data_IF_223327064140
#
_entry.id   IF_223327064140
#
_cell.length_a   1.000
_cell.length_b   1.000
_cell.length_c   1.000
_cell.angle_alpha   90.00
_cell.angle_beta   90.00
_cell.angle_gamma   90.00
#
_symmetry.space_group_name_H-M   'P 1'
#
loop_
_entity.id
_entity.type
_entity.pdbx_description
1 polymer ?
#
# COMPACT_ATOMS: atom_id res chain seq x y z
N UNK A 1 4.99 -13.75 5.49
CA UNK A 1 4.09 -14.71 6.36
C UNK A 1 4.80 -16.07 5.64
N UNK A 2 4.54 -16.82 6.52
CA UNK A 2 4.38 -18.55 5.82
C UNK A 2 2.89 -18.55 5.51
N UNK A 3 2.96 -19.33 3.97
CA UNK A 3 1.58 -19.22 3.68
C UNK A 3 2.13 -20.83 2.72
N UNK A 4 1.76 -22.17 3.60
CA UNK A 4 1.42 -23.47 3.06
C UNK A 4 0.98 -23.95 1.60
N UNK A 5 -0.41 -23.54 2.14
CA UNK A 5 -1.20 -23.41 0.86
C UNK A 5 -2.25 -21.86 0.49
N UNK A 6 -2.63 -21.64 -0.82
CA UNK A 6 -4.07 -20.81 -0.96
C UNK A 6 -4.97 -20.67 0.00
N UNK A 7 -4.71 -19.36 1.10
CA UNK A 7 -6.12 -19.36 1.96
C UNK A 7 -6.10 -20.02 3.66
N UNK A 8 -4.75 -20.91 4.16
CA UNK A 8 -4.52 -21.37 4.76
C UNK A 8 -4.10 -20.52 6.14
N UNK A 9 -3.54 -19.94 5.83
CA UNK A 9 -3.25 -18.75 6.76
C UNK A 9 -3.74 -17.57 6.69
N UNK A 10 -3.94 -16.83 7.93
CA UNK A 10 -4.37 -15.47 8.07
C UNK A 10 -3.30 -14.74 8.89
N UNK A 11 -3.62 -13.24 8.24
CA UNK A 11 -2.53 -12.30 8.24
C UNK A 11 -3.56 -10.95 8.24
N UNK A 12 -2.72 -9.96 8.91
CA UNK A 12 -2.87 -8.48 8.59
C UNK A 12 -1.91 -7.72 7.89
N UNK A 13 -2.67 -7.41 6.64
CA UNK A 13 -1.42 -7.08 5.56
C UNK A 13 -0.54 -5.50 5.58
N UNK A 14 -0.93 -4.81 6.50
CA UNK A 14 -0.22 -3.21 7.20
C UNK A 14 0.40 -3.67 8.38
N UNK A 15 0.07 -4.65 9.50
CA UNK A 15 0.45 -5.07 10.10
C UNK A 15 2.15 -6.16 9.94
N UNK A 16 2.15 -7.09 9.06
CA UNK A 16 2.60 -6.90 7.98
C UNK A 16 4.41 -6.04 7.79
N UNK A 17 3.49 -5.50 7.11
CA UNK A 17 4.40 -4.05 6.40
C UNK A 17 4.50 -3.36 7.63
N UNK A 18 4.04 -2.97 8.65
CA UNK A 18 4.33 -2.56 10.26
C UNK A 18 5.74 -3.30 10.49
N UNK A 19 5.50 -4.57 10.84
CA UNK A 19 7.12 -5.11 11.07
C UNK A 19 8.58 -5.09 10.19
N UNK A 20 7.85 -5.00 8.71
CA UNK A 20 8.93 -4.45 7.38
C UNK A 20 9.40 -3.16 7.76
N UNK A 21 8.72 -1.83 8.15
CA UNK A 21 8.92 -0.57 8.16
C UNK A 21 10.16 -0.35 9.35
N UNK A 22 9.75 -1.13 10.59
CA UNK A 22 10.78 -0.96 11.46
C UNK A 22 11.96 -1.99 11.03
N UNK A 23 12.03 -2.75 10.79
CA UNK A 23 12.99 -2.98 10.02
C UNK A 23 13.96 -2.31 9.33
N UNK A 24 13.63 -1.67 8.24
CA UNK A 24 14.10 -0.48 7.34
C UNK A 24 14.05 0.66 8.17
N UNK A 25 13.37 0.84 9.14
CA UNK A 25 14.35 1.93 10.34
C UNK A 25 15.08 1.79 11.14
N UNK A 26 15.50 0.88 11.64
CA UNK A 26 16.59 -0.40 12.03
C UNK A 26 17.56 0.28 11.30
N UNK A 27 17.63 -0.13 10.03
CA UNK A 27 18.80 -0.38 8.90
C UNK A 27 18.98 1.24 8.46
N UNK A 28 18.15 2.12 8.79
CA UNK A 28 18.54 3.81 8.15
C UNK A 28 18.65 4.80 9.59
N UNK A 29 19.33 3.33 10.97
CA UNK A 29 19.23 4.57 12.26
C UNK A 29 20.20 5.32 12.36
N UNK A 30 21.36 5.27 11.72
CA UNK A 30 22.65 6.00 11.71
C UNK A 30 22.43 7.23 10.26
N UNK A 31 22.01 6.78 9.32
CA UNK A 31 21.28 7.86 8.63
C UNK A 31 20.35 8.57 8.13
N UNK A 32 19.57 8.13 8.67
CA UNK A 32 18.17 8.99 9.76
C UNK A 32 17.14 9.12 8.23
N UNK A 33 17.74 8.65 7.20
CA UNK A 33 17.08 9.51 5.81
C UNK A 33 16.04 8.65 5.69
N UNK A 34 14.73 7.81 6.53
CA UNK A 34 13.56 7.35 6.42
C UNK A 34 12.57 8.12 7.50
N UNK A 35 11.61 8.18 7.23
CA UNK A 35 10.18 9.04 8.10
C UNK A 35 9.26 8.21 7.89
N UNK A 36 8.15 7.84 8.68
CA UNK A 36 6.66 7.62 8.15
C UNK A 36 6.21 9.15 8.54
N UNK A 37 5.07 9.15 7.71
CA UNK A 37 3.98 10.78 7.89
C UNK A 37 2.98 9.76 7.94
N UNK A 38 1.93 10.85 8.83
CA UNK A 38 0.37 10.25 8.90
C UNK A 38 -0.36 11.11 9.36
N UNK A 39 -1.64 11.57 9.34
CA UNK A 39 -2.49 12.41 10.13
C UNK A 39 -3.07 11.68 11.31
N UNK A 40 -2.30 11.27 12.49
CA UNK A 40 -2.28 10.92 13.72
C UNK A 40 -3.19 9.34 13.36
N UNK A 41 -2.94 8.56 12.28
CA UNK A 41 -3.08 7.16 12.10
C UNK A 41 -2.19 6.12 12.16
N UNK A 42 -1.22 5.90 12.58
CA UNK A 42 0.01 5.05 12.48
C UNK A 42 -0.47 3.82 13.13
N UNK A 43 -0.91 3.89 14.22
CA UNK A 43 -1.35 2.89 15.03
C UNK A 43 -2.88 2.41 14.75
N UNK A 44 -3.51 3.31 14.40
CA UNK A 44 -5.10 2.22 13.46
C UNK A 44 -5.13 1.95 12.27
N UNK A 45 -3.67 2.19 11.51
CA UNK A 45 -3.19 1.78 10.46
C UNK A 45 -2.49 0.15 10.57
N UNK A 46 -2.47 -0.46 11.56
CA UNK A 46 -2.18 -1.29 12.20
C UNK A 46 -0.58 -1.47 11.79
N UNK A 47 0.41 0.20 11.74
CA UNK A 47 1.62 0.09 11.49
C UNK A 47 2.52 -0.10 13.02
N UNK A 48 1.55 0.16 13.90
CA UNK A 48 2.27 0.01 15.38
C UNK A 48 3.44 -0.29 15.86
N UNK A 49 4.27 -1.27 14.95
CA UNK A 49 5.31 -1.86 15.17
C UNK A 49 6.42 -1.26 14.82
N UNK A 50 6.42 -0.19 13.90
CA UNK A 50 7.22 1.37 13.85
C UNK A 50 7.55 1.25 15.03
N UNK A 51 7.00 1.54 15.86
CA UNK A 51 7.70 1.82 17.74
C UNK A 51 8.38 1.09 18.21
N UNK A 52 8.84 -0.12 17.92
CA UNK A 52 9.76 -1.30 18.17
C UNK A 52 10.76 -0.32 17.63
N UNK A 53 11.40 0.77 16.61
CA UNK A 53 12.41 0.73 16.36
C UNK A 53 12.56 2.62 16.58
N UNK A 54 11.61 3.35 16.56
CA UNK A 54 11.58 4.55 16.32
C UNK A 54 10.17 5.36 17.44
N UNK A 55 10.19 6.62 17.43
CA UNK A 55 8.89 7.17 18.36
C UNK A 55 8.42 8.33 17.67
N UNK A 56 7.52 8.77 17.67
CA UNK A 56 6.52 10.50 17.20
C UNK A 56 8.01 11.22 17.32
N UNK A 57 7.90 12.26 16.67
CA UNK A 57 8.64 13.16 16.91
C UNK A 57 7.77 14.42 17.07
N UNK A 58 8.82 14.90 18.46
CA UNK A 58 7.99 15.42 19.38
C UNK A 58 9.23 16.52 20.07
N UNK A 59 8.62 17.78 19.91
CA UNK A 59 10.02 18.82 20.61
C UNK A 59 9.25 19.53 21.16
N UNK A 60 8.30 19.37 21.66
CA UNK A 60 7.83 20.22 23.46
C UNK A 60 8.53 18.84 24.70
N UNK A 61 7.95 19.52 26.10
CA UNK A 61 8.84 19.21 26.75
C UNK A 61 7.46 17.33 27.12
N UNK A 62 8.27 16.31 26.99
CA UNK A 62 7.55 15.01 27.06
C UNK A 62 6.94 15.06 28.88
N UNK A 63 5.24 14.55 28.79
CA UNK A 63 5.03 15.08 30.43
C UNK A 63 5.32 12.84 30.58
N UNK A 64 4.75 12.98 32.12
CA UNK A 64 4.78 11.44 32.55
C UNK A 64 4.27 10.44 31.93
N UNK A 65 3.02 10.80 31.37
CA UNK A 65 1.81 10.18 30.76
C UNK A 65 1.79 10.02 29.15
N UNK A 66 3.00 10.74 28.68
CA UNK A 66 3.25 10.61 26.98
C UNK A 66 3.95 9.11 26.62
N UNK A 67 3.44 9.02 25.47
CA UNK A 67 3.79 7.19 25.06
C UNK A 67 4.57 7.43 23.72
N UNK A 68 5.46 7.02 23.52
CA UNK A 68 6.10 6.89 22.15
C UNK A 68 6.58 8.06 21.98
N UNK A 69 6.89 9.48 22.66
CA UNK A 69 7.59 11.49 21.59
C UNK A 69 8.74 10.62 21.98
N UNK A 70 9.57 11.87 21.47
CA UNK A 70 10.69 12.54 21.25
C UNK A 70 11.07 12.83 20.25
N UNK A 71 11.91 13.82 20.60
CA UNK A 71 12.87 15.64 19.34
C UNK A 71 13.58 14.24 17.92
N UNK A 72 13.84 12.98 18.44
CA UNK A 72 14.26 12.27 17.57
C UNK A 72 13.54 11.21 17.10
N UNK A 73 12.30 10.99 16.88
CA UNK A 73 11.10 10.21 16.33
C UNK A 73 11.25 10.49 14.72
N UNK A 74 10.99 9.42 14.10
CA UNK A 74 10.66 9.43 12.74
C UNK A 74 9.42 8.60 12.10
N UNK A 75 8.64 9.30 12.75
CA UNK A 75 7.24 8.93 12.89
C UNK A 75 6.86 10.33 13.01
N UNK A 76 6.21 11.47 11.83
CA UNK A 76 5.62 13.01 12.00
C UNK A 76 4.33 12.12 11.68
N UNK A 77 3.19 12.59 13.03
CA UNK A 77 1.87 12.82 13.07
C UNK A 77 1.93 14.03 13.37
N UNK A 78 0.22 14.73 12.65
CA UNK A 78 -0.12 15.92 12.61
C UNK A 78 -1.47 15.57 11.85
N UNK A 79 -2.54 16.35 12.46
CA UNK A 79 -3.86 16.52 12.12
C UNK A 79 -4.45 17.12 10.73
N UNK A 80 -3.53 16.74 9.75
CA UNK A 80 -3.60 17.44 8.65
C UNK A 80 -2.67 16.58 7.53
N UNK A 81 -3.46 16.02 6.24
CA UNK A 81 -3.17 15.75 5.50
C UNK A 81 -1.99 16.34 4.40
N UNK A 82 -2.92 17.36 3.91
CA UNK A 82 -2.02 18.75 3.66
C UNK A 82 -0.56 18.86 3.90
N UNK A 83 -0.32 18.97 5.44
CA UNK A 83 1.18 19.04 6.20
C UNK A 83 1.88 17.74 5.81
N UNK A 84 1.13 16.73 6.31
CA UNK A 84 1.87 15.51 6.31
C UNK A 84 2.46 15.03 4.77
N UNK A 85 1.18 15.15 3.85
CA UNK A 85 2.43 14.93 2.40
C UNK A 85 3.16 16.38 1.99
N UNK A 86 2.89 17.52 2.56
CA UNK A 86 3.89 18.46 2.15
C UNK A 86 5.39 18.14 2.74
N UNK A 87 5.16 18.04 3.76
CA UNK A 87 6.77 17.16 4.78
C UNK A 87 7.04 16.32 3.56
N UNK A 88 6.54 15.27 3.78
CA UNK A 88 6.98 14.21 2.58
C UNK A 88 7.59 15.14 1.40
N UNK A 89 6.96 15.63 0.85
CA UNK A 89 7.39 16.29 -0.68
C UNK A 89 9.01 17.16 -0.22
N UNK A 90 8.94 18.05 0.73
CA UNK A 90 10.07 18.49 1.25
C UNK A 90 11.09 17.41 1.87
N UNK A 91 10.49 16.88 1.99
CA UNK A 91 11.85 15.69 2.62
C UNK A 91 12.16 15.10 1.34
N UNK A 92 11.70 14.38 0.54
CA UNK A 92 12.12 14.27 -0.67
C UNK A 92 13.28 14.86 -1.85
N UNK A 93 12.56 15.72 -2.10
CA UNK A 93 13.34 16.91 -2.33
C UNK A 93 14.81 17.07 -1.78
N UNK A 94 15.11 16.57 -0.54
CA UNK A 94 16.37 16.58 0.08
C UNK A 94 17.31 15.45 0.33
N UNK A 95 17.27 14.62 -0.75
CA UNK A 95 17.40 13.32 -1.27
C UNK A 95 17.39 12.14 -0.24
N UNK A 96 15.98 12.10 0.27
CA UNK A 96 15.56 11.65 1.46
C UNK A 96 14.39 10.77 1.17
N UNK A 97 13.93 9.59 2.38
CA UNK A 97 13.31 8.69 1.50
C UNK A 97 11.64 8.64 2.64
N UNK A 98 10.31 8.57 2.21
CA UNK A 98 9.38 8.24 3.20
C UNK A 98 8.25 7.87 2.28
N UNK A 99 7.24 7.78 3.17
CA UNK A 99 5.61 7.09 3.36
C UNK A 99 4.70 7.83 3.81
N UNK A 100 3.59 8.31 3.42
CA UNK A 100 2.41 8.43 3.97
C UNK A 100 1.42 7.87 3.92
N UNK A 101 0.81 7.55 5.43
CA UNK A 101 -0.08 6.04 5.44
C UNK A 101 -1.63 7.30 5.86
N UNK A 102 -2.34 6.96 4.93
CA UNK A 102 -3.71 7.57 5.92
C UNK A 102 -4.95 6.57 4.74
N UNK A 103 -6.03 7.27 5.73
CA UNK A 103 -7.51 6.37 5.17
C UNK A 103 -7.69 7.22 3.88
N UNK A 104 -7.84 5.52 3.25
CA UNK A 104 -8.64 6.74 1.80
C UNK A 104 -9.71 7.05 1.96
N UNK A 105 -10.69 7.51 2.90
CA UNK A 105 -11.94 8.27 2.72
C UNK A 105 -11.36 9.95 3.02
N UNK A 106 -10.07 10.26 3.43
CA UNK A 106 -9.59 10.86 3.78
C UNK A 106 -8.50 11.79 2.64
N UNK A 107 -8.33 11.16 2.06
CA UNK A 107 -6.88 11.40 0.87
C UNK A 107 -6.96 12.35 0.10
N UNK A 108 -8.44 12.90 -0.21
CA UNK A 108 -8.82 13.68 -1.05
C UNK A 108 -8.72 14.93 -1.07
N UNK A 109 -8.27 15.15 0.19
CA UNK A 109 -8.02 16.48 0.60
C UNK A 109 -6.95 17.21 -0.23
N UNK A 110 -5.67 15.76 -0.10
CA UNK A 110 -4.30 16.65 -1.17
C UNK A 110 -4.55 16.21 -2.20
N UNK A 111 -5.90 16.10 -3.17
CA UNK A 111 -5.91 15.94 -4.50
C UNK A 111 -4.92 16.95 -5.74
N UNK A 112 -5.30 18.06 -4.55
CA UNK A 112 -4.51 19.52 -5.57
C UNK A 112 -3.00 19.30 -5.24
N UNK A 113 -2.66 18.98 -4.21
CA UNK A 113 -0.85 18.83 -3.72
C UNK A 113 -0.43 17.60 -4.44
N UNK A 114 -1.51 16.37 -4.76
CA UNK A 114 -0.87 15.75 -5.37
C UNK A 114 -0.50 15.90 -7.01
N UNK A 115 -1.51 16.13 -7.77
CA UNK A 115 -1.79 16.79 -9.04
C UNK A 115 -0.64 17.71 -9.45
N UNK A 116 0.12 18.60 -8.62
CA UNK A 116 0.87 19.64 -8.42
C UNK A 116 2.16 18.76 -8.25
N UNK A 117 2.53 17.97 -7.28
CA UNK A 117 3.48 16.79 -7.24
C UNK A 117 3.50 15.83 -8.52
N UNK A 118 2.68 15.55 -9.06
CA UNK A 118 2.34 14.56 -10.08
C UNK A 118 3.35 15.76 -11.64
N UNK A 119 2.46 16.66 -11.64
CA UNK A 119 2.98 17.60 -12.84
C UNK A 119 4.50 17.73 -12.89
N UNK A 120 5.11 18.35 -11.18
CA UNK A 120 6.26 18.88 -11.64
C UNK A 120 7.55 17.75 -11.60
N UNK A 121 7.14 16.33 -11.25
CA UNK A 121 7.31 15.29 -11.45
C UNK A 121 7.31 14.93 -13.27
N UNK A 122 6.91 15.00 -14.13
CA UNK A 122 6.58 15.00 -15.41
C UNK A 122 7.24 16.41 -16.16
N UNK A 123 7.38 17.52 -15.96
CA UNK A 123 8.12 18.68 -15.89
C UNK A 123 9.35 18.46 -15.95
N UNK A 124 9.80 17.80 -14.58
CA UNK A 124 11.54 18.02 -14.27
C UNK A 124 11.96 16.81 -15.02
N UNK A 125 11.10 15.42 -15.88
CA UNK A 125 11.98 14.50 -16.24
C UNK A 125 13.13 14.92 -17.62
N UNK A 126 12.56 15.96 -18.18
CA UNK A 126 13.83 16.30 -19.08
C UNK A 126 14.78 17.30 -18.61
N UNK A 127 15.06 17.35 -17.64
CA UNK A 127 15.67 18.53 -16.91
C UNK A 127 16.90 17.88 -16.41
N UNK A 128 18.32 17.91 -17.91
CA UNK A 128 19.20 17.14 -17.78
C UNK A 128 19.93 17.17 -16.37
N UNK A 129 20.06 18.62 -15.37
CA UNK A 129 21.13 18.51 -14.61
C UNK A 129 20.35 18.04 -13.34
N UNK A 130 18.82 17.77 -13.25
CA UNK A 130 18.37 17.22 -12.16
C UNK A 130 18.50 15.92 -12.11
N UNK A 131 18.68 15.73 -10.86
CA UNK A 131 19.03 13.96 -10.19
C UNK A 131 17.18 13.84 -9.40
N UNK A 132 16.85 12.28 -10.24
CA UNK A 132 15.95 12.12 -9.70
C UNK A 132 15.68 11.86 -8.04
N UNK A 133 14.66 12.23 -7.65
CA UNK A 133 14.26 12.02 -6.33
C UNK A 133 13.73 10.79 -5.89
N UNK A 134 13.74 10.16 -4.53
CA UNK A 134 12.87 9.14 -3.88
C UNK A 134 11.45 9.10 -4.46
N UNK A 135 10.53 7.98 -4.64
CA UNK A 135 8.85 8.38 -4.74
C UNK A 135 8.61 8.62 -4.31
N UNK A 136 7.13 9.48 -4.40
CA UNK A 136 6.30 9.95 -3.43
C UNK A 136 5.46 8.37 -3.22
N UNK A 137 5.75 8.10 -1.49
CA UNK A 137 4.63 7.17 -1.66
C UNK A 137 3.39 6.98 -0.62
N UNK A 138 2.44 6.64 -0.97
CA UNK A 138 1.26 6.62 -0.41
C UNK A 138 0.80 5.58 -0.30
N UNK A 139 0.51 5.22 0.83
CA UNK A 139 -0.64 4.10 1.51
C UNK A 139 -1.73 4.22 2.14
N UNK A 140 -2.92 3.62 1.27
CA UNK A 140 -4.50 4.39 1.54
C UNK A 140 -4.44 2.83 2.78
N UNK A 141 -5.29 3.13 4.07
CA UNK A 141 -5.86 1.92 4.05
C UNK A 141 -7.58 2.03 4.31
N UNK A 142 -8.10 1.89 5.16
CA UNK A 142 -9.62 1.68 5.37
C UNK A 142 -10.23 1.84 3.92
N UNK A 143 -9.78 1.06 3.18
CA UNK A 143 -10.59 1.27 1.73
C UNK A 143 -11.99 1.00 1.75
N UNK A 144 -12.72 1.74 0.73
CA UNK A 144 -14.39 1.51 0.30
C UNK A 144 -14.94 -0.02 0.47
N UNK A 145 -13.84 -0.90 -0.02
CA UNK A 145 -14.13 -2.34 0.13
C UNK A 145 -14.82 -2.58 1.34
N UNK A 146 -14.18 -2.10 2.38
CA UNK A 146 -14.26 -2.39 3.82
C UNK A 146 -14.40 -1.20 4.62
N UNK A 147 -15.72 -1.45 5.52
CA UNK A 147 -15.66 0.00 6.08
C UNK A 147 -15.22 -0.63 7.59
N UNK A 148 -13.54 -0.13 7.69
CA UNK A 148 -12.99 -0.52 9.20
C UNK A 148 -13.66 -0.04 10.45
N UNK A 149 -13.80 1.05 10.44
CA UNK A 149 -13.75 2.18 11.97
C UNK A 149 -15.20 3.08 11.56
N UNK A 150 -15.07 4.18 10.18
CA UNK A 150 -15.50 5.11 10.32
C UNK A 150 -17.46 4.66 9.67
N UNK A 151 -17.52 3.70 9.16
CA UNK A 151 -18.83 3.25 9.06
C UNK A 151 -18.82 3.81 7.65
N UNK A 152 -19.96 4.20 6.96
CA UNK A 152 -20.17 4.42 5.66
C UNK A 152 -19.67 6.48 4.94
N UNK A 153 -19.88 7.20 6.78
CA UNK A 153 -20.45 8.18 6.21
C UNK A 153 -18.76 8.76 5.83
N UNK A 154 -17.46 8.00 6.08
CA UNK A 154 -16.44 8.17 5.86
C UNK A 154 -15.36 7.48 4.83
N UNK A 155 -16.48 6.38 3.90
CA UNK A 155 -15.87 6.20 2.73
C UNK A 155 -15.95 7.15 1.34
N UNK A 156 -15.09 7.58 0.90
CA UNK A 156 -14.74 8.37 -0.05
C UNK A 156 -13.09 8.01 -1.16
N UNK A 157 -13.95 7.07 -2.05
CA UNK A 157 -12.98 6.35 -3.24
C UNK A 157 -12.24 7.32 -4.22
N UNK A 158 -12.91 8.47 -4.70
CA UNK A 158 -12.61 9.41 -5.64
C UNK A 158 -11.49 9.84 -5.71
N UNK A 159 -10.55 10.00 -4.48
CA UNK A 159 -8.70 9.78 -5.14
C UNK A 159 -8.04 9.01 -5.81
N UNK A 160 -8.62 7.62 -6.15
CA UNK A 160 -8.26 6.76 -7.05
C UNK A 160 -8.30 6.95 -8.51
N UNK A 161 -9.82 7.82 -8.66
CA UNK A 161 -10.26 8.48 -10.06
C UNK A 161 -9.26 9.28 -10.46
N UNK A 162 -9.16 10.18 -9.72
CA UNK A 162 -7.75 11.47 -9.96
C UNK A 162 -6.33 10.68 -10.27
N UNK A 163 -6.17 10.06 -9.62
CA UNK A 163 -4.47 9.19 -9.86
C UNK A 163 -4.63 8.48 -10.88
N UNK A 164 -5.62 7.40 -11.70
CA UNK A 164 -5.78 6.48 -12.56
C UNK A 164 -5.53 7.45 -14.04
N UNK A 165 -6.05 9.06 -13.51
CA UNK A 165 -5.89 9.83 -15.06
C UNK A 165 -4.88 10.35 -15.19
N UNK A 166 -3.76 9.79 -14.51
CA UNK A 166 -2.10 10.41 -14.71
C UNK A 166 -1.69 9.53 -15.29
N UNK A 167 -0.28 9.86 -16.12
CA UNK A 167 0.51 8.95 -16.95
C UNK A 167 1.00 8.00 -16.18
N UNK A 168 1.37 6.44 -16.39
CA UNK A 168 1.74 5.13 -15.68
C UNK A 168 3.43 5.39 -15.69
N UNK A 169 3.62 6.68 -16.49
CA UNK A 169 5.61 6.86 -15.95
C UNK A 169 5.65 7.82 -14.93
N UNK A 170 4.41 8.17 -13.91
CA UNK A 170 4.84 9.13 -13.39
C UNK A 170 3.70 8.55 -12.27
N UNK A 171 2.60 7.89 -12.21
CA UNK A 171 2.18 7.91 -11.51
C UNK A 171 1.84 6.36 -11.11
N UNK A 172 1.58 5.10 -10.37
CA UNK A 172 1.35 3.90 -10.26
C UNK A 172 0.38 3.57 -9.19
N UNK A 173 -0.79 2.69 -9.57
CA UNK A 173 -1.58 2.28 -8.12
C UNK A 173 -1.03 0.48 -8.19
N UNK A 174 -1.10 -0.03 -7.04
CA UNK A 174 -0.96 -1.25 -6.93
C UNK A 174 -1.96 -1.37 -5.53
N UNK A 175 -2.60 -2.41 -5.89
CA UNK A 175 -3.77 -3.31 -4.97
C UNK A 175 -3.28 -5.00 -4.97
N UNK A 176 -2.76 -4.70 -3.32
CA UNK A 176 -2.52 -5.78 -2.63
C UNK A 176 -3.16 -6.94 -2.30
N UNK A 177 -3.45 -8.08 -3.04
CA UNK A 177 -4.45 -9.17 -2.66
C UNK A 177 -4.08 -10.12 -1.52
N UNK A 178 -3.04 -9.38 -0.93
CA UNK A 178 -2.02 -10.22 0.59
C UNK A 178 -1.26 -9.89 0.99
N UNK A 179 -0.28 -10.08 2.64
CA UNK A 179 0.24 -9.58 3.28
C UNK A 179 1.65 -9.75 2.37
N UNK A 180 2.24 -10.40 1.66
CA UNK A 180 3.29 -10.85 1.04
C UNK A 180 3.73 -10.03 -0.37
N UNK A 181 2.45 -10.34 -0.98
CA UNK A 181 2.25 -8.95 -2.32
C UNK A 181 2.51 -7.47 -1.85
N UNK A 182 2.39 -7.58 -0.87
CA UNK A 182 2.12 -5.88 0.20
C UNK A 182 3.78 -5.48 0.19
N UNK A 183 4.42 -6.91 0.35
CA UNK A 183 5.27 -6.38 1.05
C UNK A 183 6.44 -6.25 -0.34
N UNK A 184 6.54 -6.86 -1.28
CA UNK A 184 6.80 -6.81 -2.29
C UNK A 184 6.70 -5.24 -3.35
N UNK A 185 5.29 -5.29 -3.28
CA UNK A 185 5.20 -3.95 -3.54
C UNK A 185 5.95 -2.42 -2.84
N UNK A 186 5.68 -2.73 -1.74
CA UNK A 186 6.26 -1.83 -0.87
C UNK A 186 7.79 -1.54 -0.87
N UNK A 187 8.73 -2.96 -1.02
CA UNK A 187 9.82 -2.59 -1.32
C UNK A 187 10.37 -2.42 -2.77
N UNK A 188 9.84 -2.38 -3.59
CA UNK A 188 9.90 -2.08 -4.80
C UNK A 188 9.53 -0.60 -4.98
N UNK A 189 8.22 -0.21 -4.24
CA UNK A 189 8.41 1.49 -4.08
C UNK A 189 9.09 2.62 -3.36
N UNK A 190 9.71 1.85 -2.15
CA UNK A 190 10.67 2.70 -1.58
C UNK A 190 12.18 2.67 -2.00
N UNK A 191 12.42 1.87 -3.13
CA UNK A 191 13.26 1.79 -3.88
C UNK A 191 12.92 2.55 -4.87
N UNK A 192 12.35 2.82 -5.75
CA UNK A 192 11.75 3.75 -7.24
C UNK A 192 12.42 4.81 -6.69
N UNK A 193 12.04 5.55 -7.65
CA UNK A 193 12.70 7.00 -7.99
C UNK A 193 11.50 7.66 -9.21
N UNK A 194 11.52 9.24 -8.73
CA UNK A 194 10.98 9.36 -9.69
C UNK A 194 9.23 9.56 -10.11
N UNK A 195 9.10 9.02 -9.23
CA UNK A 195 7.12 8.49 -9.31
C UNK A 195 6.40 8.88 -8.20
N UNK A 196 5.20 8.99 -8.47
CA UNK A 196 4.06 8.42 -6.95
C UNK A 196 3.90 7.19 -7.26
N UNK A 197 3.66 6.46 -6.17
CA UNK A 197 3.26 5.01 -5.99
C UNK A 197 2.21 5.54 -4.72
N UNK A 198 0.95 4.85 -5.38
CA UNK A 198 -0.58 4.73 -4.58
C UNK A 198 -0.73 3.36 -4.53
N UNK A 199 -0.10 2.84 -3.23
CA UNK A 199 -0.65 1.65 -2.27
C UNK A 199 -2.50 1.56 -1.76
N UNK A 200 -2.68 0.66 -2.17
CA UNK A 200 -3.95 0.37 -1.39
C UNK A 200 -4.30 -1.28 -0.75
N UNK A 201 -4.13 -1.17 0.61
CA UNK A 201 -3.94 -2.32 1.34
C UNK A 201 -4.95 -2.17 2.77
N UNK A 202 -5.45 -3.87 2.99
CA UNK A 202 -6.10 -4.36 3.87
C UNK A 202 -5.24 -4.01 5.37
N UNK A 203 -6.24 -3.61 6.10
CA UNK A 203 -5.74 -3.97 8.03
C UNK A 203 -6.17 -4.55 8.45
N UNK A 204 -7.37 -5.30 8.38
CA UNK A 204 -7.76 -6.99 8.84
C UNK A 204 -7.30 -7.81 8.51
N UNK A 205 -7.37 -8.95 9.51
CA UNK A 205 -6.74 -10.39 9.18
C UNK A 205 -7.91 -10.98 8.49
N UNK A 206 -7.11 -11.44 6.98
CA UNK A 206 -7.43 -12.18 5.64
C UNK A 206 -6.93 -13.75 5.42
N UNK A 207 -7.30 -14.31 4.51
CA UNK A 207 -6.43 -15.24 4.04
C UNK A 207 -5.80 -14.68 3.44
N UNK A 208 -4.78 -15.53 3.14
CA UNK A 208 -3.14 -14.98 2.28
C UNK A 208 -3.31 -16.08 1.27
N UNK A 209 -2.40 -15.80 0.03
CA UNK A 209 -2.76 -16.59 -0.84
C UNK A 209 -1.63 -17.38 -1.62
N UNK A 210 -0.36 -16.58 -1.57
CA UNK A 210 0.76 -16.27 -1.99
C UNK A 210 2.19 -16.22 -1.50
N UNK A 211 2.76 -17.27 -1.29
CA UNK A 211 4.29 -17.67 -0.40
C UNK A 211 5.08 -16.39 -1.45
N UNK A 212 6.22 -16.06 -0.53
CA UNK A 212 7.10 -14.85 -0.83
C UNK A 212 7.31 -15.37 -2.10
N UNK A 213 7.50 -16.87 -2.89
CA UNK A 213 8.60 -16.45 -4.23
C UNK A 213 7.44 -16.37 -5.00
N UNK A 214 6.12 -17.00 -4.86
CA UNK A 214 5.10 -16.50 -5.58
C UNK A 214 4.31 -15.27 -6.02
N UNK A 215 4.51 -14.52 -4.99
CA UNK A 215 4.26 -13.06 -4.62
C UNK A 215 5.33 -12.33 -5.68
N UNK A 216 6.75 -12.33 -4.88
CA UNK A 216 7.67 -11.85 -6.22
C UNK A 216 7.63 -11.68 -7.56
N UNK A 217 6.98 -13.44 -8.37
CA UNK A 217 7.40 -13.62 -9.26
C UNK A 217 5.97 -13.11 -9.84
N UNK A 218 4.47 -13.19 -9.20
CA UNK A 218 3.35 -11.97 -9.34
C UNK A 218 3.62 -10.14 -9.48
N UNK A 219 4.21 -9.71 -8.58
CA UNK A 219 4.69 -8.56 -8.96
C UNK A 219 5.14 -8.19 -9.99
N UNK A 220 6.25 -8.80 -10.22
CA UNK A 220 7.09 -9.00 -11.36
C UNK A 220 6.53 -8.72 -12.68
N UNK A 221 5.66 -9.83 -12.76
CA UNK A 221 4.05 -9.51 -14.05
C UNK A 221 3.54 -8.01 -13.49
N UNK A 222 2.86 -8.03 -12.71
CA UNK A 222 1.85 -7.23 -12.33
C UNK A 222 0.71 -7.79 -12.43
N UNK A 223 0.58 -8.87 -13.36
CA UNK A 223 -0.54 -9.55 -13.65
C UNK A 223 -0.52 -11.09 -13.64
N UNK A 224 -0.78 -12.22 -12.80
CA UNK A 224 -0.56 -13.46 -12.97
C UNK A 224 -2.12 -14.15 -12.76
N UNK A 225 -2.12 -15.62 -13.31
CA UNK A 225 -2.78 -16.63 -12.77
C UNK A 225 -3.13 -17.15 -11.66
N UNK A 226 -3.98 -17.53 -10.94
CA UNK A 226 -4.46 -18.11 -9.74
C UNK A 226 -5.01 -19.83 -10.47
N UNK A 227 -3.68 -20.21 -11.15
CA UNK A 227 -4.01 -21.71 -11.47
C UNK A 227 -4.97 -22.30 -10.20
N UNK A 228 -4.60 -22.25 -9.34
CA UNK A 228 -5.27 -23.12 -8.05
C UNK A 228 -6.47 -22.81 -7.60
N UNK A 229 -6.80 -22.16 -8.36
CA UNK A 229 -8.25 -21.03 -8.73
C UNK A 229 -8.72 -21.53 -9.50
N UNK A 230 -7.97 -21.45 -10.78
CA UNK A 230 -8.86 -22.39 -11.90
C UNK A 230 -9.34 -24.09 -12.46
N UNK A 231 -10.08 -23.93 -13.23
CA UNK A 231 -10.51 -25.08 -13.75
C UNK A 231 -10.36 -25.62 -15.29
N UNK A 232 -9.63 -24.48 -16.21
CA UNK A 232 -9.55 -24.78 -17.09
C UNK A 232 -8.40 -24.80 -17.96
N UNK A 233 -7.53 -25.79 -17.36
CA UNK A 233 -6.27 -26.84 -17.16
C UNK A 233 -5.79 -26.98 -19.04
N UNK A 234 -5.32 -26.52 -19.37
CA UNK A 234 -4.87 -26.82 -21.17
C UNK A 234 -6.16 -26.90 -22.17
N UNK A 235 -7.00 -25.76 -21.82
CA UNK A 235 -8.18 -25.54 -22.41
C UNK A 235 -8.64 -24.04 -22.71
N UNK A 236 -9.01 -23.72 -23.29
CA UNK A 236 -10.25 -22.05 -23.37
C UNK A 236 -10.66 -22.06 -22.23
N UNK A 237 -11.07 -20.96 -21.53
CA UNK A 237 -11.79 -20.42 -20.75
C UNK A 237 -13.20 -19.75 -20.98
N UNK A 238 -14.74 -20.90 -21.06
CA UNK A 238 -15.61 -19.71 -20.94
C UNK A 238 -15.68 -18.76 -20.38
N UNK A 239 -15.13 -18.51 -18.87
CA UNK A 239 -15.47 -16.92 -18.43
C UNK A 239 -13.75 -17.04 -17.91
N UNK A 240 -12.92 -16.22 -17.80
CA UNK A 240 -12.27 -15.11 -17.19
C UNK A 240 -12.53 -14.21 -15.83
N UNK A 241 -11.99 -14.48 -14.89
CA UNK A 241 -12.82 -14.12 -13.80
C UNK A 241 -11.30 -12.89 -13.10
N UNK A 242 -11.42 -11.59 -13.43
CA UNK A 242 -10.74 -10.82 -13.04
C UNK A 242 -10.64 -10.02 -11.56
N UNK A 243 -9.04 -10.15 -10.75
CA UNK A 243 -9.66 -9.16 -9.97
C UNK A 243 -8.57 -8.78 -9.28
N UNK A 244 -8.44 -7.55 -8.51
CA UNK A 244 -7.36 -6.96 -7.71
C UNK A 244 -7.63 -6.45 -6.57
N UNK A 245 -6.90 -6.17 -5.84
CA UNK A 245 -7.00 -5.85 -4.03
C UNK A 245 -7.04 -7.06 -3.26
N UNK A 246 -7.44 -6.48 -2.07
CA UNK A 246 -7.42 -7.91 -0.97
C UNK A 246 -9.09 -8.40 -1.27
N UNK A 247 -9.72 -7.53 -0.69
CA UNK A 247 -11.51 -8.08 -0.86
C UNK A 247 -11.83 -8.04 -2.08
N UNK A 248 -11.91 -7.38 -2.87
CA UNK A 248 -11.95 -8.05 -4.50
C UNK A 248 -11.53 -9.59 -4.86
N UNK A 249 -10.39 -9.67 -4.09
CA UNK A 249 -9.66 -11.09 -4.38
C UNK A 249 -10.64 -12.11 -3.64
N UNK A 250 -11.02 -11.97 -2.27
CA UNK A 250 -11.81 -13.12 -1.79
C UNK A 250 -13.25 -13.29 -2.07
N UNK A 251 -14.06 -12.09 -2.69
CA UNK A 251 -15.13 -11.98 -3.26
C UNK A 251 -15.06 -12.89 -4.78
N UNK A 252 -14.42 -12.71 -5.43
CA UNK A 252 -13.89 -13.09 -6.64
C UNK A 252 -13.61 -15.06 -6.47
N UNK A 253 -12.98 -15.29 -5.56
CA UNK A 253 -12.90 -16.82 -4.85
C UNK A 253 -13.79 -17.31 -4.43
N UNK A 254 -14.80 -16.63 -3.59
CA UNK A 254 -16.06 -17.07 -3.15
C UNK A 254 -17.00 -17.40 -4.49
N UNK A 255 -17.15 -16.11 -5.17
CA UNK A 255 -18.03 -16.38 -6.71
C UNK A 255 -17.85 -17.60 -7.69
N UNK A 256 -16.15 -18.20 -7.88
CA UNK A 256 -15.20 -19.10 -8.54
C UNK A 256 -15.95 -20.22 -7.64
N UNK A 257 -15.95 -20.55 -6.34
CA UNK A 257 -16.22 -21.61 -5.87
C UNK A 257 -18.14 -22.11 -5.83
N UNK A 258 -18.29 -20.84 -5.73
CA UNK A 258 -19.87 -21.13 -6.15
C UNK A 258 -20.59 -21.62 -7.40
N UNK A 259 -19.73 -20.87 -8.49
CA UNK A 259 -19.74 -21.32 -10.10
C UNK A 259 -19.40 -23.08 -10.21
N UNK A 260 -18.35 -22.98 -9.56
CA UNK A 260 -17.99 -24.92 -9.59
C UNK A 260 -18.78 -25.74 -8.65
N UNK A 261 -20.26 -25.31 -7.97
CA UNK A 261 -21.00 -26.12 -7.48
C UNK A 261 -22.24 -26.12 -8.30
N UNK A 262 -22.56 -24.88 -8.53
CA UNK A 262 -23.79 -24.95 -9.35
C UNK A 262 -23.36 -24.80 -10.85
N UNK A 263 -22.43 -24.86 -11.54
CA UNK A 263 -22.14 -25.06 -13.08
C UNK A 263 -20.74 -25.39 -13.09
N UNK A 264 -20.61 -26.77 -12.71
CA UNK A 264 -19.78 -27.68 -12.51
C UNK A 264 -18.94 -28.05 -14.36
N UNK A 265 -19.61 -27.68 -15.20
CA UNK A 265 -18.95 -27.72 -16.75
C UNK A 265 -18.83 -26.64 -17.35
N UNK A 266 -18.39 -25.20 -16.14
CA UNK A 266 -18.16 -24.05 -17.00
C UNK A 266 -16.68 -24.14 -16.69
N UNK A 267 -15.78 -23.40 -17.64
CA UNK A 267 -14.12 -23.34 -17.51
C UNK A 267 -14.10 -21.85 -17.03
N UNK A 268 -13.69 -21.76 -15.86
CA UNK A 268 -13.38 -20.39 -15.27
C UNK A 268 -11.91 -20.38 -15.29
N UNK A 269 -11.15 -19.45 -15.57
CA UNK A 269 -9.61 -19.15 -15.22
C UNK A 269 -10.34 -17.71 -14.20
N UNK A 270 -9.08 -17.60 -12.97
CA UNK A 270 -8.77 -16.55 -12.35
C UNK A 270 -7.44 -15.45 -12.63
N UNK A 271 -7.74 -14.34 -12.82
CA UNK A 271 -6.36 -13.37 -12.99
C UNK A 271 -6.46 -12.42 -11.34
N UNK A 272 -5.47 -12.55 -11.44
CA UNK A 272 -5.06 -11.48 -10.17
C UNK A 272 -4.70 -10.58 -10.56
N UNK A 273 -4.51 -8.90 -10.47
CA UNK A 273 -3.91 -7.76 -11.12
C UNK A 273 -3.39 -7.41 -9.65
N UNK A 274 -1.74 -6.60 -9.63
CA UNK A 274 -1.31 -6.06 -8.54
C UNK A 274 -1.13 -4.75 -8.66
#
# INVERSE_FOLDING_TARGET
VDVRSPGSTFASATDTLGAYLAEVLRLNAETRNFRLFGPDETSSNRLSKVFDATVRTWIEPVQPDDVQLGPDGRVMEILSEHLCQGWLEGYLLTGRHGLLSCYEAFIHIVDSMFNQHAKWLDASRDIAWRRPIASLNILLTSHVWRQDHNGFSHQDPGFLDVVVNKKADVVRVYLAPDANTLLCIADACLRSRHLVNVIVAGKQRQPQWLDMESARRHCSAGIGLFEWASNDVGTEPDVVMACAGDVPTIETLAAVDLLRRHVPDLKVRVVNVV
#
